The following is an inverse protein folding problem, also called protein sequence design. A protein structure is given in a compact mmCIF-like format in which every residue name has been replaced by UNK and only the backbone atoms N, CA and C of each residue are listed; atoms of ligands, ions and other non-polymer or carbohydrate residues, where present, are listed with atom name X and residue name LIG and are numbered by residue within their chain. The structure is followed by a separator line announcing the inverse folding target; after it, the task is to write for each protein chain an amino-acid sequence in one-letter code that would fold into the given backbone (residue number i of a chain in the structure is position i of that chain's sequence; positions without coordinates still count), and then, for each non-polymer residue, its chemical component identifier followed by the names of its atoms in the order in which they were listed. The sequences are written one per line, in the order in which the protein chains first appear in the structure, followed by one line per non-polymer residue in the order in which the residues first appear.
data_IF_512108686886
#
_entry.id   IF_512108686886
#
_cell.length_a   1.000
_cell.length_b   1.000
_cell.length_c   1.000
_cell.angle_alpha   90.00
_cell.angle_beta   90.00
_cell.angle_gamma   90.00
#
_symmetry.space_group_name_H-M   'P 1'
#
loop_
_entity.id
_entity.type
_entity.pdbx_description
1 polymer ?
#
# COMPACT_ATOMS: atom_id res chain seq x y z
N UNK A 1 9.18 13.92 11.57
CA UNK A 1 8.63 13.12 10.46
C UNK A 1 8.71 11.66 11.18
N UNK A 2 7.69 11.10 10.85
CA UNK A 2 7.06 9.51 11.39
C UNK A 2 7.03 8.85 10.21
N UNK A 3 7.77 7.30 10.24
CA UNK A 3 7.86 6.72 8.91
C UNK A 3 6.94 5.28 9.34
N UNK A 4 5.74 4.50 9.06
CA UNK A 4 5.30 3.54 9.38
C UNK A 4 5.04 2.68 8.06
N UNK A 5 5.62 1.46 8.50
CA UNK A 5 5.82 0.17 7.16
C UNK A 5 4.89 -1.02 8.08
N UNK A 6 4.53 -1.76 7.04
CA UNK A 6 3.60 -3.04 6.87
C UNK A 6 3.47 -3.89 5.57
N UNK A 7 3.58 -4.80 5.69
CA UNK A 7 3.32 -5.72 4.84
C UNK A 7 1.53 -6.46 4.58
N UNK A 8 0.81 -6.59 3.56
CA UNK A 8 -0.29 -7.06 3.68
C UNK A 8 -0.43 -8.03 1.99
N UNK A 9 -1.39 -8.95 1.83
CA UNK A 9 -1.88 -9.54 1.15
C UNK A 9 -2.83 -8.91 0.63
N UNK A 10 -2.83 -8.89 -1.20
CA UNK A 10 -4.00 -8.71 -2.10
C UNK A 10 -4.03 -9.78 -3.11
N UNK A 11 -5.47 -9.63 -3.31
CA UNK A 11 -5.32 -10.75 -4.72
C UNK A 11 -5.33 -9.66 -5.98
N UNK A 12 -4.62 -10.26 -7.25
CA UNK A 12 -4.37 -9.91 -8.30
C UNK A 12 -5.93 -10.28 -9.12
N UNK A 13 -6.75 -9.29 -9.53
CA UNK A 13 -7.71 -9.40 -9.98
C UNK A 13 -7.52 -10.24 -11.75
N UNK A 14 -7.05 -10.25 -12.06
CA UNK A 14 -6.70 -11.00 -13.58
C UNK A 14 -6.55 -12.40 -13.59
N UNK A 15 -5.59 -12.59 -12.35
CA UNK A 15 -5.25 -13.89 -12.31
C UNK A 15 -5.70 -15.27 -10.99
N UNK A 16 -6.45 -14.37 -9.72
CA UNK A 16 -6.59 -14.86 -8.31
C UNK A 16 -5.15 -15.13 -7.73
N UNK A 17 -4.16 -14.94 -7.88
CA UNK A 17 -3.06 -14.38 -6.72
C UNK A 17 -2.90 -13.75 -6.05
N UNK A 18 -2.26 -13.94 -5.30
CA UNK A 18 -1.90 -13.56 -3.83
C UNK A 18 -0.71 -12.75 -3.88
N UNK A 19 -1.05 -11.45 -3.87
CA UNK A 19 0.35 -10.91 -3.73
C UNK A 19 0.99 -10.23 -2.74
N UNK A 20 1.77 -10.30 -1.98
CA UNK A 20 2.46 -9.73 -0.83
C UNK A 20 3.07 -8.21 -1.30
N UNK A 21 2.49 -7.13 -0.71
CA UNK A 21 2.70 -5.65 -0.93
C UNK A 21 3.49 -5.14 0.67
N UNK A 22 4.70 -4.10 0.33
CA UNK A 22 5.15 -3.61 1.63
C UNK A 22 4.63 -2.13 1.11
N UNK A 23 4.26 -1.40 2.37
CA UNK A 23 3.82 -0.32 2.29
C UNK A 23 4.67 0.44 3.21
N UNK A 24 5.30 1.75 2.85
CA UNK A 24 5.75 2.66 3.86
C UNK A 24 4.96 4.18 3.45
N UNK A 25 4.91 4.49 4.66
CA UNK A 25 3.95 6.14 4.89
C UNK A 25 4.64 6.50 5.51
N UNK A 26 5.81 7.63 4.83
CA UNK A 26 6.35 9.05 5.86
C UNK A 26 5.17 9.99 5.88
N UNK A 27 4.72 10.72 7.02
CA UNK A 27 3.87 11.65 7.23
C UNK A 27 4.53 12.38 8.71
N UNK A 28 3.84 13.67 8.83
CA UNK A 28 3.88 14.72 9.57
C UNK A 28 3.11 14.73 10.62
N UNK A 29 1.85 14.20 10.26
CA UNK A 29 0.93 13.40 10.95
C UNK A 29 1.09 12.61 11.73
N UNK A 30 0.48 12.49 13.01
CA UNK A 30 0.31 10.77 13.48
C UNK A 30 -0.99 10.40 13.05
N UNK A 31 -0.11 8.88 12.63
CA UNK A 31 -1.59 7.80 12.05
C UNK A 31 -1.78 6.67 13.00
N UNK A 32 -2.82 6.23 13.13
CA UNK A 32 -3.33 5.18 14.05
C UNK A 32 -2.78 3.96 13.47
N UNK A 33 -1.93 3.20 14.46
CA UNK A 33 -1.48 2.06 13.57
C UNK A 33 -2.37 1.01 13.37
N UNK A 34 -3.88 1.08 14.36
CA UNK A 34 -4.80 0.02 13.94
C UNK A 34 -5.76 0.56 12.88
N UNK A 35 -5.29 1.68 12.22
CA UNK A 35 -6.28 2.22 11.37
C UNK A 35 -5.51 1.40 9.82
N UNK A 36 -4.39 1.71 9.91
CA UNK A 36 -3.27 1.18 9.12
C UNK A 36 -3.65 -0.35 9.03
N UNK A 37 -3.35 -1.08 10.21
CA UNK A 37 -3.84 -2.85 10.18
C UNK A 37 -5.17 -2.94 9.45
N UNK A 38 -6.23 -1.76 9.74
CA UNK A 38 -7.32 -2.15 9.28
C UNK A 38 -7.29 -1.93 7.78
N UNK A 39 -6.73 -0.49 7.18
CA UNK A 39 -7.36 -0.18 5.93
C UNK A 39 -6.33 -1.66 5.00
N UNK A 40 -5.23 -2.23 5.25
CA UNK A 40 -4.64 -2.94 4.53
C UNK A 40 -5.18 -4.50 4.62
N UNK A 41 -5.90 -4.85 5.52
CA UNK A 41 -6.60 -5.91 5.66
C UNK A 41 -8.40 -5.71 4.89
N UNK A 42 -8.83 -4.55 4.54
CA UNK A 42 -9.88 -4.45 4.25
C UNK A 42 -9.67 -4.84 2.48
N UNK A 43 -7.98 -4.49 1.86
CA UNK A 43 -7.75 -4.55 0.50
C UNK A 43 -7.89 -6.37 -0.25
N UNK A 44 -9.12 -6.70 -0.49
CA UNK A 44 -9.13 -7.99 -0.51
C UNK A 44 -8.66 -8.34 -2.45
N UNK A 45 -9.39 -7.32 -2.76
CA UNK A 45 -8.61 -7.04 -4.32
C UNK A 45 -8.11 -6.19 -4.97
N UNK A 46 -7.38 -5.67 -6.07
CA UNK A 46 -7.24 -4.60 -7.10
C UNK A 46 -5.79 -4.05 -7.83
N UNK A 47 -5.88 -3.18 -8.46
CA UNK A 47 -4.58 -2.99 -9.07
C UNK A 47 -3.41 -2.44 -8.39
N UNK A 48 -2.16 -2.97 -8.32
CA UNK A 48 -1.26 -2.48 -7.52
C UNK A 48 -1.52 -0.66 -7.17
N UNK A 49 -1.55 0.07 -8.52
CA UNK A 49 -2.03 1.91 -8.65
C UNK A 49 -3.06 2.15 -7.82
N UNK A 50 -4.04 1.33 -8.13
CA UNK A 50 -5.25 1.57 -7.43
C UNK A 50 -5.47 1.45 -5.97
N UNK A 51 -4.54 0.82 -5.71
CA UNK A 51 -4.55 0.24 -3.95
C UNK A 51 -3.77 1.41 -3.81
N UNK A 52 -2.66 1.81 -4.19
CA UNK A 52 -1.85 2.57 -3.69
C UNK A 52 -2.57 4.16 -3.50
N UNK A 53 -3.20 4.37 -4.58
CA UNK A 53 -4.27 5.48 -4.92
C UNK A 53 -5.34 5.61 -3.40
N UNK A 54 -5.72 4.58 -3.31
CA UNK A 54 -7.29 4.30 -1.98
C UNK A 54 -5.89 4.47 -0.66
N UNK A 55 -4.87 4.05 -0.61
CA UNK A 55 -4.25 4.30 1.04
C UNK A 55 -3.46 5.46 0.78
N UNK A 56 -3.11 6.10 -0.35
CA UNK A 56 -2.78 7.63 -0.32
C UNK A 56 -4.39 8.80 -0.21
N UNK A 57 -5.47 7.89 -0.69
CA UNK A 57 -6.14 8.95 -0.15
C UNK A 57 -6.68 8.84 0.71
N UNK A 58 -6.32 7.57 1.97
CA UNK A 58 -6.85 7.96 2.93
C UNK A 58 -6.10 8.35 4.18
N UNK A 59 -4.48 8.00 4.04
CA UNK A 59 -3.91 8.62 5.10
C UNK A 59 -2.75 9.58 4.36
N UNK A 60 -2.77 9.96 3.00
CA UNK A 60 -1.84 11.00 2.78
C UNK A 60 -0.28 10.90 2.90
N UNK A 61 0.22 12.17 3.14
CA UNK A 61 1.94 11.71 3.10
C UNK A 61 2.95 11.13 1.96
N UNK A 62 3.46 10.90 1.94
CA UNK A 62 4.14 10.36 1.10
C UNK A 62 4.20 8.73 1.18
N UNK A 63 4.05 8.12 0.00
CA UNK A 63 4.06 6.95 0.11
C UNK A 63 4.54 5.86 -0.60
N UNK A 64 5.14 4.78 -0.35
CA UNK A 64 6.07 3.98 -1.39
C UNK A 64 5.09 2.51 -1.45
N UNK A 65 4.84 2.27 -2.01
CA UNK A 65 3.86 0.70 -2.18
C UNK A 65 4.94 -0.51 -3.41
N UNK A 66 5.42 -0.92 -3.04
CA UNK A 66 6.06 -2.46 -3.79
C UNK A 66 5.46 -3.57 -3.20
N UNK A 67 5.89 -3.98 -4.69
CA UNK A 67 5.48 -5.54 -5.16
C UNK A 67 6.09 -6.90 -5.78
N UNK A 68 6.38 -7.72 -6.16
CA UNK A 68 6.42 -8.44 -7.01
C UNK A 68 5.45 -9.42 -7.22
N UNK A 69 5.08 -9.72 -8.88
CA UNK A 69 4.10 -10.10 -9.75
C UNK A 69 4.86 -10.70 -10.95
N UNK A 70 4.49 -12.27 -11.02
CA UNK A 70 4.85 -12.68 -12.66
C UNK A 70 6.35 -12.54 -12.92
N UNK A 71 7.06 -12.18 -11.80
CA UNK A 71 8.43 -12.38 -12.38
C UNK A 71 8.79 -10.33 -12.25
N UNK A 72 8.04 -9.55 -12.28
CA UNK A 72 8.24 -8.15 -12.19
C UNK A 72 8.03 -7.51 -10.45
N UNK A 73 8.92 -6.49 -10.36
CA UNK A 73 8.80 -5.93 -9.25
C UNK A 73 8.19 -4.40 -9.86
N UNK A 74 6.98 -4.04 -9.06
CA UNK A 74 6.41 -2.68 -9.25
C UNK A 74 6.25 -1.82 -7.95
N UNK A 75 6.83 -0.82 -8.42
CA UNK A 75 7.36 0.08 -7.44
C UNK A 75 6.33 1.81 -7.89
N UNK A 76 5.41 1.89 -6.72
CA UNK A 76 4.74 2.97 -6.83
C UNK A 76 5.00 3.77 -5.76
N UNK A 77 4.89 5.49 -5.92
CA UNK A 77 5.05 6.53 -5.43
C UNK A 77 3.95 7.49 -5.01
N UNK A 78 3.32 7.59 -4.34
CA UNK A 78 2.40 9.11 -3.42
C UNK A 78 2.55 9.45 -2.83
N UNK A 79 2.56 11.01 -3.31
CA UNK A 79 2.73 12.37 -2.59
C UNK A 79 4.63 11.97 -2.97
N UNK A 80 4.96 13.54 -3.13
CA UNK A 80 6.42 13.55 -3.10
C UNK A 80 6.54 15.21 -3.72
N UNK A 81 7.23 15.57 -3.04
CA UNK A 81 8.04 17.12 -2.63
C UNK A 81 6.83 18.48 -2.35
#
# INVERSE_FOLDING_TARGET
MNTYSTRFLATCPNNGEHILYDLVIDSTAVIMVEHIVTATRMIRTGYHETIADALHKQFGGRQVLMAHHHGVDIKTVRGGA
#
